data_IF_618374161398
#
_entry.id   IF_618374161398
#
_cell.length_a   1.000
_cell.length_b   1.000
_cell.length_c   1.000
_cell.angle_alpha   90.00
_cell.angle_beta   90.00
_cell.angle_gamma   90.00
#
_symmetry.space_group_name_H-M   'P 1'
#
loop_
_entity.id
_entity.type
_entity.pdbx_description
1 polymer ?
#
# COMPACT_ATOMS: atom_id res chain seq x y z
N UNK A 1 -8.72 22.89 -0.03
CA UNK A 1 -7.97 22.04 -0.79
C UNK A 1 -8.23 20.73 -0.55
N UNK A 2 -8.69 20.07 -0.85
CA UNK A 2 -8.91 18.41 -0.13
C UNK A 2 -7.42 18.13 -0.24
N UNK A 3 -6.62 17.96 0.77
CA UNK A 3 -5.37 17.13 0.73
C UNK A 3 -5.55 15.70 0.75
N UNK A 4 -4.89 15.10 -0.53
CA UNK A 4 -4.72 13.63 -0.40
C UNK A 4 -4.21 13.00 0.70
N UNK A 5 -4.61 11.61 0.89
CA UNK A 5 -4.35 11.18 1.72
C UNK A 5 -3.38 10.38 1.45
N UNK A 6 -2.10 10.24 2.37
CA UNK A 6 -0.62 9.93 1.93
C UNK A 6 -0.41 8.68 1.29
N UNK A 7 -1.18 7.54 1.53
CA UNK A 7 -1.14 5.95 0.95
C UNK A 7 -2.69 5.71 0.13
N UNK A 8 -2.88 5.55 -1.04
CA UNK A 8 -3.94 4.98 -1.58
C UNK A 8 -3.90 3.64 -1.76
N UNK A 9 -4.74 2.79 -2.54
CA UNK A 9 -4.91 1.57 -2.75
C UNK A 9 -5.66 1.97 -4.21
N UNK A 10 -4.81 1.37 -5.25
CA UNK A 10 -5.06 1.27 -6.62
C UNK A 10 -5.23 0.52 -7.40
N UNK A 11 -5.99 -0.01 -8.09
CA UNK A 11 -5.98 -0.94 -9.47
C UNK A 11 -6.12 -0.47 -10.54
N UNK A 12 -4.96 -2.06 -11.76
CA UNK A 12 -5.53 -1.84 -12.94
C UNK A 12 -6.32 -3.00 -13.61
N UNK A 13 -7.50 -2.51 -13.65
CA UNK A 13 -8.21 -3.83 -14.26
C UNK A 13 -8.00 -4.04 -15.62
N UNK A 14 -7.44 -3.43 -16.51
CA UNK A 14 -7.38 -3.44 -17.32
C UNK A 14 -5.66 -4.38 -17.78
N UNK A 15 -4.72 -4.12 -17.58
CA UNK A 15 -3.70 -4.35 -17.78
C UNK A 15 -3.13 -5.61 -16.97
N UNK A 16 -3.17 -5.43 -15.55
CA UNK A 16 -3.49 -5.88 -14.26
C UNK A 16 -4.44 -6.54 -13.38
N UNK A 17 -5.50 -6.86 -13.57
CA UNK A 17 -6.57 -6.96 -13.21
C UNK A 17 -6.62 -8.17 -11.43
N UNK A 18 -5.54 -8.77 -11.49
CA UNK A 18 -5.18 -9.75 -10.42
C UNK A 18 -4.18 -9.16 -9.34
N UNK A 19 -3.43 -8.10 -9.54
CA UNK A 19 -2.84 -7.06 -8.63
C UNK A 19 -3.18 -5.90 -8.06
N UNK A 20 -2.90 -5.66 -6.98
CA UNK A 20 -3.31 -4.65 -6.14
C UNK A 20 -2.13 -3.61 -5.79
N UNK A 21 -2.43 -2.58 -6.47
CA UNK A 21 -0.91 -1.65 -5.64
C UNK A 21 -1.16 -0.32 -4.99
N UNK A 22 -0.41 0.19 -4.15
CA UNK A 22 -0.51 1.12 -3.15
C UNK A 22 0.38 2.27 -3.75
N UNK A 23 -0.23 3.63 -3.81
CA UNK A 23 0.28 4.50 -4.37
C UNK A 23 0.45 5.63 -3.58
N UNK A 24 1.46 6.51 -3.21
CA UNK A 24 2.20 7.02 -2.69
C UNK A 24 1.86 8.65 -3.16
N UNK A 25 1.13 9.01 -2.42
CA UNK A 25 0.50 10.71 -3.17
C UNK A 25 1.59 11.65 -2.65
N UNK A 26 2.30 11.81 -1.77
CA UNK A 26 3.24 12.64 -1.04
C UNK A 26 4.72 12.86 -2.01
N UNK A 27 5.57 13.99 -2.08
CA UNK A 27 6.76 13.38 -2.83
C UNK A 27 7.91 12.75 -1.68
N UNK A 28 8.88 11.51 -2.38
CA UNK A 28 8.42 10.82 -3.74
C UNK A 28 7.59 9.71 -3.96
N UNK A 29 6.73 10.73 -5.36
CA UNK A 29 5.78 9.61 -5.64
C UNK A 29 6.11 8.07 -6.22
N UNK A 30 5.48 7.45 -6.11
CA UNK A 30 5.63 6.44 -6.37
C UNK A 30 4.70 4.98 -6.53
N UNK A 31 4.33 3.68 -6.88
CA UNK A 31 3.79 3.05 -6.40
C UNK A 31 4.49 1.88 -6.32
N UNK A 32 3.83 1.22 -5.18
CA UNK A 32 4.82 -0.04 -4.73
C UNK A 32 3.46 -1.09 -4.49
N UNK A 33 3.73 -2.60 -4.64
CA UNK A 33 2.88 -3.33 -4.23
C UNK A 33 3.51 -4.44 -3.00
N UNK A 34 2.19 -5.71 -2.69
CA UNK A 34 2.71 -6.95 -1.63
C UNK A 34 3.52 -7.77 -3.15
N UNK A 35 4.84 -8.21 -2.66
CA UNK A 35 5.35 -9.03 -2.91
C UNK A 35 5.73 -10.24 -2.75
N UNK A 36 5.22 -11.20 -2.60
CA UNK A 36 5.39 -12.78 -2.44
C UNK A 36 5.93 -13.42 -2.85
N UNK A 37 7.61 -13.34 -1.93
CA UNK A 37 8.84 -14.51 -2.62
C UNK A 37 8.50 -15.66 -2.30
N UNK A 38 8.06 -16.28 -1.11
CA UNK A 38 7.28 -17.27 -0.78
C UNK A 38 6.06 -17.64 -0.03
N UNK A 39 5.95 -19.26 0.11
CA UNK A 39 4.57 -19.13 0.84
C UNK A 39 4.54 -18.10 2.42
N UNK A 40 5.71 -18.18 2.82
CA UNK A 40 6.15 -17.52 4.37
C UNK A 40 6.71 -15.74 3.91
N UNK A 41 7.21 -15.43 3.01
CA UNK A 41 7.51 -13.89 3.09
C UNK A 41 7.31 -12.97 1.99
N UNK A 42 5.84 -12.35 2.55
CA UNK A 42 5.38 -11.32 1.54
C UNK A 42 6.06 -9.57 2.38
N UNK A 43 6.00 -9.22 1.86
CA UNK A 43 6.78 -7.49 2.15
C UNK A 43 6.24 -6.48 1.11
N UNK A 44 6.18 -5.26 1.24
CA UNK A 44 5.86 -4.10 -0.08
C UNK A 44 7.51 -3.84 -0.34
N UNK A 45 6.82 -3.34 -1.93
CA UNK A 45 8.46 -3.10 -2.27
C UNK A 45 7.62 -2.04 -3.50
N UNK A 46 8.53 -1.26 -4.37
CA UNK A 46 8.19 0.02 -5.15
C UNK A 46 8.01 -1.02 -6.70
N UNK A 47 7.36 -0.89 -7.30
CA UNK A 47 7.51 -1.03 -8.62
C UNK A 47 7.48 -0.67 -9.61
N UNK A 48 6.86 0.78 -9.35
CA UNK A 48 7.47 1.85 -10.04
C UNK A 48 7.61 3.37 -9.63
N UNK A 49 8.58 4.01 -9.71
CA UNK A 49 8.84 5.48 -9.37
C UNK A 49 7.69 6.58 -10.28
N UNK A 50 7.70 7.41 -9.81
CA UNK A 50 7.02 8.56 -10.51
C UNK A 50 8.09 9.69 -10.36
N UNK A 51 8.55 9.78 -9.59
CA UNK A 51 9.64 10.51 -8.99
C UNK A 51 10.66 9.85 -8.55
N UNK A 52 12.17 10.50 -9.15
CA UNK A 52 13.43 10.06 -8.16
C UNK A 52 13.25 9.67 -7.02
N UNK A 53 12.79 8.41 -6.10
CA UNK A 53 12.93 7.58 -4.92
C UNK A 53 14.79 7.76 -4.52
N UNK A 54 14.84 7.38 -5.07
CA UNK A 54 16.70 7.32 -4.82
C UNK A 54 17.12 8.74 -4.53
N UNK A 55 16.60 9.39 -5.63
CA UNK A 55 17.89 10.67 -5.33
C UNK A 55 16.92 11.86 -4.21
N UNK A 56 15.64 11.76 -3.88
CA UNK A 56 14.98 12.20 -2.58
C UNK A 56 15.78 11.91 -1.00
N UNK A 57 16.14 10.52 -1.30
CA UNK A 57 16.52 9.54 -0.26
C UNK A 57 17.98 9.50 -0.32
N UNK A 58 18.89 10.16 -1.25
CA UNK A 58 20.21 9.44 -1.30
C UNK A 58 21.03 10.43 0.03
N UNK A 59 20.64 11.83 0.82
CA UNK A 59 21.39 11.99 1.92
C UNK A 59 20.45 11.26 3.12
N UNK A 60 19.46 10.55 3.64
CA UNK A 60 18.49 9.88 4.22
C UNK A 60 18.47 8.16 3.77
N UNK A 61 19.23 7.43 3.60
CA UNK A 61 18.50 6.17 3.16
C UNK A 61 17.42 5.22 4.36
N UNK A 62 17.88 5.46 5.38
CA UNK A 62 17.36 5.26 6.68
C UNK A 62 15.82 5.62 6.75
N UNK A 63 15.59 7.01 6.32
CA UNK A 63 13.88 7.36 6.01
C UNK A 63 13.27 6.94 4.98
N UNK A 64 13.88 6.08 3.62
CA UNK A 64 13.28 5.30 2.56
C UNK A 64 12.64 3.90 3.56
N UNK A 65 13.76 3.23 4.26
CA UNK A 65 13.45 2.13 5.06
C UNK A 65 12.06 2.70 5.73
N UNK A 66 11.98 3.58 6.61
CA UNK A 66 11.60 4.31 7.69
C UNK A 66 9.82 4.81 7.21
N UNK A 67 9.84 4.91 5.47
CA UNK A 67 8.77 4.82 5.01
C UNK A 67 8.16 3.55 4.21
N UNK A 68 8.83 2.90 4.17
CA UNK A 68 8.41 1.47 3.51
C UNK A 68 7.85 0.43 4.82
N UNK A 69 8.41 0.69 5.91
CA UNK A 69 8.03 -0.25 7.20
C UNK A 69 6.17 0.33 7.67
N UNK A 70 6.64 2.06 7.67
CA UNK A 70 5.11 2.26 8.17
C UNK A 70 4.11 2.86 6.50
N UNK A 71 4.58 1.97 5.15
CA UNK A 71 3.45 1.58 4.25
C UNK A 71 2.91 0.43 4.54
N UNK A 72 4.12 -0.39 4.88
CA UNK A 72 3.58 -1.86 4.91
C UNK A 72 2.60 -2.17 6.05
N UNK A 73 3.41 -1.48 7.49
CA UNK A 73 2.39 -1.55 8.31
C UNK A 73 0.32 -0.60 8.33
N UNK A 74 0.68 0.14 7.02
CA UNK A 74 -0.56 1.02 6.92
C UNK A 74 -1.25 -0.13 6.03
N UNK A 75 -0.63 -1.24 5.53
CA UNK A 75 -1.24 -1.53 4.47
C UNK A 75 -2.42 -3.16 4.72
N UNK A 76 -1.20 -3.34 5.74
CA UNK A 76 -1.53 -4.75 6.79
C UNK A 76 -2.74 -4.18 7.32
N UNK A 77 -3.21 -3.05 8.26
CA UNK A 77 -3.81 -2.31 9.30
C UNK A 77 -5.34 -2.12 7.88
N UNK A 78 -5.05 -2.02 6.47
CA UNK A 78 -5.88 -1.82 5.80
C UNK A 78 -6.58 -2.89 5.75
N UNK A 79 -6.01 -4.05 5.52
CA UNK A 79 -6.25 -5.29 5.30
C UNK A 79 -7.32 -6.21 5.95
N UNK A 80 -6.48 -5.98 7.72
CA UNK A 80 -7.37 -6.38 8.80
C UNK A 80 -8.45 -5.83 8.87
N UNK A 81 -8.53 -4.36 8.57
CA UNK A 81 -10.06 -3.17 8.76
C UNK A 81 -10.87 -4.11 7.72
N UNK A 82 -10.16 -4.58 6.35
CA UNK A 82 -11.09 -5.06 5.44
C UNK A 82 -11.90 -6.55 6.14
N UNK A 83 -11.15 -7.07 5.85
CA UNK A 83 -11.32 -8.32 7.08
C UNK A 83 -12.08 -8.35 8.01
N UNK A 84 -12.28 -7.31 9.29
CA UNK A 84 -13.19 -6.96 10.24
C UNK A 84 -14.31 -6.58 9.66
N UNK A 85 -14.39 -5.42 8.73
CA UNK A 85 -15.79 -4.95 8.21
C UNK A 85 -16.62 -6.32 7.01
N UNK A 86 -15.62 -7.23 6.79
CA UNK A 86 -16.54 -8.34 6.36
C UNK A 86 -17.19 -9.31 6.77
N UNK A 87 -16.99 -8.67 8.60
CA UNK A 87 -17.50 -9.68 9.50
C UNK A 87 -18.92 -9.16 10.29
N UNK A 88 -19.06 -7.96 9.55
CA UNK A 88 -20.00 -7.32 10.90
C UNK A 88 -21.49 -7.28 10.04
N UNK A 89 -21.53 -7.64 8.23
CA UNK A 89 -22.87 -7.63 7.91
C UNK A 89 -23.23 -8.91 8.06
N UNK A 90 -23.08 -9.91 9.24
CA UNK A 90 -24.20 -11.03 8.78
C UNK A 90 -24.81 -11.50 10.67
N UNK A 91 -25.41 -9.97 10.81
CA UNK A 91 -25.82 -9.98 12.73
C UNK A 91 -26.92 -9.16 12.47
N UNK A 92 -27.85 -9.21 11.47
CA UNK A 92 -28.97 -8.28 11.70
C UNK A 92 -30.35 -9.06 10.39
N UNK A 93 -30.73 -10.25 10.97
CA UNK A 93 -32.00 -10.17 10.54
C UNK A 93 -32.18 -11.77 11.08
N UNK A 94 -32.91 -11.98 12.52
CA UNK A 94 -33.80 -12.97 13.09
C UNK A 94 -34.62 -11.74 13.88
N UNK A 95 -35.65 -11.99 13.35
CA UNK A 95 -37.10 -11.24 13.47
C UNK A 95 -37.96 -12.44 15.27
#
# INVERSE_FOLDING_TARGET
MAKLPKFMIADDPVTDPDNEYIFHTEEPRFFAKRVEEDEEKAYIDIVHEVDNVDAFFKDAPEKKAELLEKLEDWYYSYMEWLEEDEFEDEEDDEE
#
